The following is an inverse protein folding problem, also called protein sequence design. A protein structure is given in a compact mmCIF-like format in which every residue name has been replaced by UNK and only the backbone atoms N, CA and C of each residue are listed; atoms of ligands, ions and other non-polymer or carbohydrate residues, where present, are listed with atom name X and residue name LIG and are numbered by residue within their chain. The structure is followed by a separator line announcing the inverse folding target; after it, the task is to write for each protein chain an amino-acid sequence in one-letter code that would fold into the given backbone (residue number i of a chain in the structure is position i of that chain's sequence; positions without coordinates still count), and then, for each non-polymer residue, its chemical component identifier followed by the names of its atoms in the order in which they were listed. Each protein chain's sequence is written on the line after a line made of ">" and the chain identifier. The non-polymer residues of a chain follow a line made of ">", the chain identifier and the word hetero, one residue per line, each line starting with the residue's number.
data_IF_959349260810
#
_entry.id   IF_959349260810
#
_cell.length_a   1.000
_cell.length_b   1.000
_cell.length_c   1.000
_cell.angle_alpha   90.00
_cell.angle_beta   90.00
_cell.angle_gamma   90.00
#
_symmetry.space_group_name_H-M   'P 1'
#
loop_
_entity.id
_entity.type
_entity.pdbx_description
1 polymer ?
#
# COMPACT_ATOMS: atom_id res chain seq x y z
N UNK A 1 2.81 15.43 -12.28
CA UNK A 1 1.52 14.69 -12.53
C UNK A 1 1.41 13.36 -12.91
N UNK A 2 2.31 13.09 -14.60
CA UNK A 2 2.62 11.57 -15.07
C UNK A 2 3.04 10.80 -14.14
N UNK A 3 4.77 11.21 -13.37
CA UNK A 3 5.33 10.47 -12.50
C UNK A 3 4.09 9.65 -11.47
N UNK A 4 3.48 10.78 -10.57
CA UNK A 4 2.51 10.51 -9.21
C UNK A 4 1.44 9.44 -10.32
N UNK A 5 1.02 9.37 -10.88
CA UNK A 5 -0.47 8.43 -11.85
C UNK A 5 0.44 7.38 -12.12
N UNK A 6 2.13 7.72 -12.64
CA UNK A 6 2.57 5.67 -12.49
C UNK A 6 2.83 5.35 -11.52
N UNK A 7 3.22 5.45 -10.10
CA UNK A 7 3.66 5.42 -8.95
C UNK A 7 2.39 4.31 -8.41
N UNK A 8 1.35 5.38 -8.86
CA UNK A 8 -0.58 4.73 -8.21
C UNK A 8 -0.88 3.24 -9.44
N UNK A 9 -0.71 3.51 -10.38
CA UNK A 9 -0.33 2.54 -11.11
C UNK A 9 0.12 1.47 -10.94
N UNK A 10 1.66 1.15 -10.60
CA UNK A 10 2.30 0.73 -10.28
C UNK A 10 2.02 0.23 -8.70
N UNK A 11 1.93 0.75 -7.87
CA UNK A 11 1.30 0.63 -6.43
C UNK A 11 0.13 -0.76 -6.30
N UNK A 12 -1.58 -0.05 -7.18
CA UNK A 12 -1.94 -0.76 -7.41
C UNK A 12 -2.42 -2.16 -8.02
N UNK A 13 -0.99 -2.13 -9.27
CA UNK A 13 -1.26 -3.34 -10.22
C UNK A 13 -0.09 -4.06 -9.52
N UNK A 14 0.75 -3.63 -8.43
CA UNK A 14 1.88 -4.27 -8.26
C UNK A 14 2.87 -4.62 -9.14
N UNK A 15 3.20 -3.85 -9.73
CA UNK A 15 4.00 -3.90 -10.96
C UNK A 15 5.17 -2.43 -10.89
N UNK A 16 6.53 -2.77 -11.60
CA UNK A 16 7.48 -1.99 -11.96
C UNK A 16 7.23 -0.61 -12.65
N UNK A 17 6.98 0.72 -11.91
CA UNK A 17 7.23 2.01 -12.42
C UNK A 17 7.54 1.86 -14.12
N UNK A 18 6.99 2.51 -14.78
CA UNK A 18 7.69 2.98 -16.31
C UNK A 18 8.41 4.20 -16.10
N UNK A 19 8.25 5.11 -15.72
CA UNK A 19 8.57 6.54 -16.22
C UNK A 19 9.74 6.80 -15.11
N UNK A 20 9.47 6.44 -14.30
CA UNK A 20 10.64 6.76 -12.82
C UNK A 20 11.85 5.53 -12.74
N UNK A 21 13.01 6.10 -14.13
CA UNK A 21 14.00 4.88 -14.42
C UNK A 21 15.19 4.86 -13.07
N UNK A 22 15.19 5.66 -12.13
CA UNK A 22 16.30 5.63 -11.21
C UNK A 22 15.31 4.81 -10.15
N UNK A 23 16.60 3.58 -10.59
CA UNK A 23 16.68 2.20 -9.68
C UNK A 23 17.24 2.46 -8.09
N UNK A 24 17.11 3.67 -7.58
CA UNK A 24 18.28 4.03 -6.81
C UNK A 24 17.13 3.41 -5.25
N UNK A 25 18.26 2.91 -4.60
CA UNK A 25 17.70 2.21 -3.28
C UNK A 25 16.53 3.55 -2.50
N UNK A 26 16.02 2.94 -1.85
CA UNK A 26 14.82 3.27 -0.48
C UNK A 26 15.62 4.61 -0.19
N UNK A 27 14.83 6.07 -0.55
CA UNK A 27 15.51 7.08 0.01
C UNK A 27 15.18 7.43 1.31
N UNK A 28 16.91 7.69 1.95
CA UNK A 28 16.54 7.87 3.63
C UNK A 28 16.28 9.19 3.42
N UNK A 29 15.41 9.49 4.35
CA UNK A 29 14.92 10.86 4.48
C UNK A 29 15.94 11.47 5.62
N UNK A 30 16.57 12.76 5.64
CA UNK A 30 17.64 13.29 6.84
C UNK A 30 16.84 13.56 7.63
N UNK A 31 15.44 14.48 7.15
CA UNK A 31 14.37 15.47 7.63
C UNK A 31 13.10 15.64 6.97
N UNK A 32 11.86 15.30 7.72
CA UNK A 32 11.05 15.87 6.74
C UNK A 32 10.20 16.09 8.69
N UNK A 33 8.47 16.91 7.63
CA UNK A 33 7.71 16.90 8.92
C UNK A 33 7.08 15.80 9.34
N UNK A 34 6.86 15.87 10.70
CA UNK A 34 6.81 14.56 11.90
C UNK A 34 5.42 14.30 11.14
N UNK A 35 4.21 15.11 10.55
CA UNK A 35 2.60 14.99 10.28
C UNK A 35 2.51 13.70 8.92
N UNK A 36 3.83 14.12 8.29
CA UNK A 36 4.21 13.12 6.94
C UNK A 36 4.65 11.54 6.95
N UNK A 37 4.98 11.60 8.51
CA UNK A 37 5.58 10.23 8.82
C UNK A 37 4.62 8.67 8.67
N UNK A 38 5.33 8.14 8.53
CA UNK A 38 4.96 6.48 7.62
C UNK A 38 5.49 5.42 7.72
N UNK A 39 4.69 4.36 8.10
CA UNK A 39 5.96 2.91 8.59
C UNK A 39 6.38 2.31 7.20
N UNK A 40 6.30 3.11 6.06
CA UNK A 40 6.60 2.72 4.59
C UNK A 40 8.33 3.52 4.20
N UNK A 41 8.32 4.69 5.20
CA UNK A 41 9.35 5.50 4.91
C UNK A 41 10.88 4.73 5.59
N UNK A 42 11.77 5.01 5.22
CA UNK A 42 13.01 4.42 6.13
C UNK A 42 13.19 6.27 6.66
N UNK A 43 13.28 6.17 7.76
CA UNK A 43 13.70 7.44 8.93
C UNK A 43 14.50 6.96 9.98
N UNK A 44 15.46 8.43 10.01
CA UNK A 44 16.69 8.12 10.94
C UNK A 44 15.58 8.61 12.66
N UNK A 45 15.06 7.96 13.02
CA UNK A 45 14.25 8.27 14.69
C UNK A 45 13.16 9.43 14.41
N UNK A 46 12.09 10.03 15.04
CA UNK A 46 11.68 8.78 16.36
C UNK A 46 10.39 7.67 15.79
N UNK A 47 10.50 7.19 16.59
CA UNK A 47 9.45 6.05 16.70
C UNK A 47 8.29 6.53 16.84
N UNK A 48 7.28 5.92 16.46
CA UNK A 48 5.44 6.67 16.46
C UNK A 48 5.26 6.92 17.77
N UNK A 49 5.60 5.61 19.37
CA UNK A 49 5.29 5.89 20.32
C UNK A 49 5.95 7.33 21.07
N UNK A 50 6.95 7.89 20.29
CA UNK A 50 7.51 9.20 20.75
C UNK A 50 6.36 10.17 20.09
N UNK A 51 6.11 10.17 18.86
CA UNK A 51 5.15 10.90 18.55
C UNK A 51 3.95 10.75 18.42
N UNK A 52 2.82 10.54 19.84
CA UNK A 52 1.67 9.84 19.98
C UNK A 52 1.24 11.51 20.29
N UNK A 53 1.69 12.56 21.14
CA UNK A 53 1.11 13.68 21.05
C UNK A 53 0.78 14.34 19.76
N UNK A 54 1.91 14.20 18.62
CA UNK A 54 1.83 15.18 17.31
C UNK A 54 0.68 14.34 16.50
N UNK A 55 0.77 13.10 16.56
CA UNK A 55 -0.46 11.99 15.55
C UNK A 55 -1.61 11.92 16.57
N UNK A 56 -1.48 12.39 18.07
CA UNK A 56 -2.88 11.85 18.73
C UNK A 56 -3.42 10.60 18.53
N UNK A 57 -2.75 9.61 18.21
CA UNK A 57 -3.36 8.38 18.62
C UNK A 57 -3.05 7.79 19.44
N UNK A 58 -3.03 6.49 19.76
CA UNK A 58 -3.27 5.71 21.33
C UNK A 58 -1.73 5.15 21.16
N UNK A 59 -1.63 4.85 21.93
CA UNK A 59 -0.19 3.93 22.04
C UNK A 59 -0.05 2.31 21.40
N UNK A 60 -1.05 1.43 21.44
CA UNK A 60 -1.06 0.80 20.87
C UNK A 60 -1.29 1.01 19.61
N UNK A 61 -1.50 1.66 18.68
CA UNK A 61 -2.03 2.67 17.49
C UNK A 61 -0.07 2.41 17.50
N UNK A 62 0.43 3.66 18.16
CA UNK A 62 1.93 3.63 17.76
C UNK A 62 2.63 2.12 17.56
N UNK A 63 2.42 1.77 18.25
CA UNK A 63 3.41 0.34 18.16
C UNK A 63 3.02 -0.91 17.35
N UNK A 64 1.93 -0.88 16.30
CA UNK A 64 1.48 -1.06 14.93
C UNK A 64 2.09 -0.82 14.02
N UNK A 65 2.25 0.98 14.20
CA UNK A 65 2.89 1.32 13.43
C UNK A 65 4.65 1.20 13.22
N UNK A 66 4.82 1.27 14.17
CA UNK A 66 6.66 0.67 14.43
C UNK A 66 6.73 -0.74 13.81
N UNK A 67 6.00 -1.11 14.75
CA UNK A 67 5.88 -2.57 13.78
C UNK A 67 6.40 -2.75 12.42
N UNK A 68 5.12 -2.10 11.52
CA UNK A 68 5.02 -2.15 10.09
C UNK A 68 6.35 -1.31 9.77
N UNK A 69 6.99 -0.10 10.33
CA UNK A 69 8.27 0.33 10.35
C UNK A 69 9.29 -0.46 10.23
N UNK A 70 9.51 -1.56 11.55
CA UNK A 70 10.38 -2.65 11.37
C UNK A 70 10.23 -3.54 10.21
N UNK A 71 9.24 -3.93 9.59
CA UNK A 71 8.73 -5.07 8.94
C UNK A 71 9.42 -4.56 7.42
N UNK A 72 8.83 -2.98 7.01
CA UNK A 72 9.20 -2.70 5.91
C UNK A 72 11.04 -2.60 5.76
N UNK A 73 11.75 -2.27 7.16
CA UNK A 73 13.23 -1.94 6.89
C UNK A 73 13.57 -3.70 7.00
N UNK A 74 13.03 -4.68 7.51
CA UNK A 74 13.79 -6.16 7.49
C UNK A 74 13.10 -6.58 6.38
N UNK A 75 12.47 -6.09 5.12
CA UNK A 75 12.20 -6.57 4.02
C UNK A 75 13.28 -5.82 3.03
N UNK A 76 13.30 -4.99 3.12
CA UNK A 76 14.42 -3.72 2.81
C UNK A 76 16.23 -4.66 2.78
N UNK A 77 16.12 -5.00 4.24
CA UNK A 77 17.81 -5.37 4.11
C UNK A 77 17.45 -7.22 4.07
N UNK A 78 16.71 -7.63 3.62
CA UNK A 78 16.37 -9.06 3.90
C UNK A 78 17.53 -9.73 2.28
N UNK A 79 18.38 -8.80 1.89
CA UNK A 79 19.28 -9.45 1.08
C UNK A 79 20.74 -9.81 1.46
N UNK A 80 21.15 -9.29 2.68
CA UNK A 80 21.89 -10.18 3.15
C UNK A 80 22.17 -11.10 4.10
N UNK A 81 23.06 -12.10 3.62
CA UNK A 81 23.72 -13.28 3.97
C UNK A 81 22.36 -14.40 4.84
N UNK A 82 22.42 -15.84 4.58
CA UNK A 82 21.45 -16.49 5.06
C UNK A 82 21.28 -17.02 6.74
N UNK A 83 22.58 -16.19 7.55
CA UNK A 83 22.22 -16.45 8.54
C UNK A 83 21.23 -15.52 9.19
N UNK A 84 21.28 -13.97 8.80
CA UNK A 84 21.01 -12.73 8.60
C UNK A 84 19.41 -13.15 8.36
N UNK A 85 18.92 -13.83 7.16
CA UNK A 85 17.90 -14.29 7.00
C UNK A 85 16.53 -14.65 7.68
N UNK A 86 17.64 -15.97 8.37
CA UNK A 86 16.87 -16.80 9.69
C UNK A 86 16.93 -15.75 10.76
N UNK A 87 17.17 -15.09 10.92
CA UNK A 87 16.98 -13.88 12.25
C UNK A 87 16.11 -12.92 11.43
N UNK A 88 15.91 -12.55 10.43
CA UNK A 88 14.83 -11.57 9.95
C UNK A 88 13.37 -12.22 10.12
N UNK A 89 13.63 -13.72 9.69
CA UNK A 89 12.42 -14.44 9.48
C UNK A 89 11.76 -14.22 10.61
N UNK A 90 12.72 -14.94 11.65
CA UNK A 90 12.20 -14.66 13.24
C UNK A 90 11.23 -13.70 13.97
N UNK A 91 11.99 -12.63 13.20
CA UNK A 91 11.74 -10.93 13.33
C UNK A 91 10.09 -11.03 13.04
N UNK A 92 9.79 -11.25 11.83
CA UNK A 92 9.04 -11.38 11.07
C UNK A 92 7.85 -12.28 11.66
N UNK A 93 7.76 -13.47 12.01
CA UNK A 93 7.00 -13.79 12.69
C UNK A 93 6.68 -13.27 14.10
N UNK A 94 7.47 -13.10 14.61
CA UNK A 94 7.19 -12.62 15.99
C UNK A 94 6.45 -11.54 16.20
N UNK A 95 6.49 -10.61 14.73
CA UNK A 95 5.74 -9.19 14.89
C UNK A 95 4.51 -9.64 14.40
N UNK A 96 4.37 -10.78 13.05
CA UNK A 96 2.87 -11.30 12.71
C UNK A 96 2.33 -11.70 13.63
N UNK A 97 2.74 -12.61 14.73
CA UNK A 97 2.41 -13.47 15.58
C UNK A 97 1.14 -12.15 16.93
N UNK A 98 2.00 -11.45 17.14
CA UNK A 98 1.78 -9.86 18.31
C UNK A 98 0.18 -9.60 17.51
N UNK A 99 0.40 -9.02 16.21
CA UNK A 99 -0.65 -8.81 15.64
C UNK A 99 -1.93 -9.57 15.39
N UNK A 100 -1.62 -10.90 15.25
CA UNK A 100 -2.91 -11.86 15.24
C UNK A 100 -3.60 -11.84 16.56
N UNK A 101 -2.43 -12.53 17.99
CA UNK A 101 -2.68 -12.06 19.25
C UNK A 101 -3.75 -10.99 19.70
N UNK A 102 -3.40 -9.52 19.00
CA UNK A 102 -3.96 -8.18 19.50
C UNK A 102 -5.38 -8.75 19.29
N UNK A 103 -6.02 -8.44 20.07
CA UNK A 103 -7.93 -7.89 20.03
C UNK A 103 -8.38 -7.28 19.10
N UNK A 104 -9.55 -7.60 18.24
CA UNK A 104 -10.35 -6.37 17.96
C UNK A 104 -10.68 -5.60 18.97
N UNK A 105 -11.18 -4.11 18.15
CA UNK A 105 -11.90 -3.04 19.91
C UNK A 105 -12.99 -2.55 19.14
N UNK A 106 -14.12 -2.30 20.01
CA UNK A 106 -15.39 -1.71 19.37
C UNK A 106 -15.72 -0.49 19.81
N UNK A 107 -14.83 0.34 20.32
CA UNK A 107 -14.58 1.55 20.70
C UNK A 107 -14.70 2.28 19.15
N UNK A 108 -15.50 3.49 19.17
CA UNK A 108 -14.83 4.51 18.08
C UNK A 108 -14.07 5.34 17.95
N UNK A 109 -13.32 5.88 19.23
CA UNK A 109 -12.08 6.38 19.49
C UNK A 109 -10.88 5.35 18.62
N UNK A 110 -11.33 3.90 18.62
CA UNK A 110 -10.23 2.93 18.39
C UNK A 110 -10.17 2.51 16.96
N UNK A 111 -11.31 3.57 16.07
CA UNK A 111 -11.21 3.17 14.54
C UNK A 111 -10.20 3.33 13.77
N UNK A 112 -9.30 4.31 14.06
CA UNK A 112 -8.30 4.68 14.00
C UNK A 112 -7.12 3.29 13.98
N UNK A 113 -6.98 3.03 15.77
CA UNK A 113 -6.33 1.93 15.82
C UNK A 113 -6.79 0.49 14.74
N UNK A 114 -8.05 0.26 14.96
CA UNK A 114 -8.68 -0.72 14.05
C UNK A 114 -8.37 -0.90 12.50
N UNK A 115 -8.47 0.35 11.73
CA UNK A 115 -7.66 0.52 10.59
C UNK A 115 -6.44 0.54 10.37
N UNK A 116 -5.43 0.64 11.29
CA UNK A 116 -4.10 0.64 11.32
C UNK A 116 -3.81 -1.06 11.80
N UNK A 117 -4.57 -2.22 12.28
CA UNK A 117 -4.48 -3.14 12.73
C UNK A 117 -5.00 -4.31 11.35
N UNK A 118 -6.07 -3.91 10.94
CA UNK A 118 -6.02 -4.68 9.38
C UNK A 118 -5.00 -4.04 8.65
N UNK A 119 -4.64 -3.05 8.44
CA UNK A 119 -3.86 -2.68 7.70
C UNK A 119 -2.33 -3.55 7.36
N UNK A 120 -2.06 -3.52 9.00
CA UNK A 120 -1.01 -4.18 9.51
C UNK A 120 -1.09 -5.59 9.56
N UNK A 121 -2.32 -6.50 9.70
CA UNK A 121 -1.92 -8.03 9.54
C UNK A 121 -1.90 -8.45 8.17
N UNK A 122 -2.52 -7.89 6.60
CA UNK A 122 -2.40 -7.88 5.43
C UNK A 122 -1.21 -7.56 5.25
N UNK A 123 -0.21 -6.71 5.63
CA UNK A 123 1.06 -6.36 5.26
C UNK A 123 2.41 -6.89 6.14
N UNK A 124 1.57 -7.45 7.36
CA UNK A 124 2.68 -8.55 8.20
C UNK A 124 2.15 -10.05 7.22
N UNK A 125 1.19 -10.31 7.46
CA UNK A 125 1.40 -11.44 6.09
C UNK A 125 1.60 -11.84 4.90
N UNK A 126 1.73 -10.31 4.02
CA UNK A 126 2.73 -10.60 2.88
C UNK A 126 3.63 -10.60 3.48
N UNK A 127 4.12 -9.97 4.01
CA UNK A 127 5.83 -9.81 4.41
C UNK A 127 6.14 -11.52 4.91
N UNK A 128 5.72 -12.08 5.60
CA UNK A 128 5.78 -13.09 5.99
C UNK A 128 5.77 -14.56 5.06
N UNK A 129 4.68 -14.18 4.41
CA UNK A 129 4.35 -15.25 3.20
C UNK A 129 5.05 -15.01 2.13
N UNK A 130 5.96 -13.63 1.82
CA UNK A 130 6.48 -13.31 0.63
C UNK A 130 5.40 -13.52 -0.57
N UNK A 131 4.08 -12.95 -0.33
CA UNK A 131 3.06 -13.04 -1.43
C UNK A 131 2.58 -11.51 -1.85
N UNK A 132 2.76 -11.13 -2.90
CA UNK A 132 1.65 -9.81 -3.33
C UNK A 132 0.61 -9.45 -2.21
N UNK A 133 0.27 -8.35 -2.37
CA UNK A 133 -0.32 -7.70 -1.29
C UNK A 133 -2.33 -7.84 -1.65
N UNK A 134 -2.36 -8.25 -3.27
CA UNK A 134 -3.55 -8.55 -3.48
C UNK A 134 -4.21 -9.72 -3.25
N UNK A 135 -3.09 -10.85 -2.88
CA UNK A 135 -3.35 -12.04 -2.49
C UNK A 135 -3.31 -12.51 -0.85
N UNK A 136 -2.65 -11.59 -0.49
CA UNK A 136 -2.27 -11.62 1.53
C UNK A 136 -3.53 -11.16 2.21
N UNK A 137 -4.26 -10.27 1.26
CA UNK A 137 -5.53 -8.96 1.94
C UNK A 137 -6.87 -10.18 1.70
N UNK A 138 -8.08 -10.41 2.64
CA UNK A 138 -8.67 -11.79 2.85
C UNK A 138 -10.14 -10.49 2.89
N UNK A 139 -10.92 -11.30 2.50
CA UNK A 139 -12.44 -10.12 2.06
C UNK A 139 -13.09 -9.43 3.78
N UNK A 140 -12.52 -10.45 4.52
CA UNK A 140 -12.72 -10.38 6.13
C UNK A 140 -12.51 -9.15 6.34
N UNK A 141 -10.84 -8.92 6.22
CA UNK A 141 -9.51 -7.99 6.44
C UNK A 141 -10.12 -6.96 6.06
N UNK A 142 -10.64 -6.98 4.61
CA UNK A 142 -11.02 -5.61 3.67
C UNK A 142 -11.91 -5.14 4.21
N UNK A 143 -12.59 -5.99 4.21
CA UNK A 143 -14.30 -5.25 5.06
C UNK A 143 -14.22 -4.74 6.15
N UNK A 144 -13.63 -5.23 7.38
CA UNK A 144 -13.22 -4.73 8.78
C UNK A 144 -12.17 -3.05 8.82
N UNK A 145 -11.34 -3.26 7.80
CA UNK A 145 -10.39 -2.27 7.05
C UNK A 145 -11.50 -0.71 6.40
N UNK A 146 -11.99 -1.60 5.73
CA UNK A 146 -12.95 -0.47 5.04
C UNK A 146 -14.10 0.14 6.12
N UNK A 147 -14.53 -0.52 6.96
CA UNK A 147 -15.29 -0.20 7.52
C UNK A 147 -14.97 1.04 8.75
N UNK A 148 -13.68 0.67 9.50
CA UNK A 148 -13.26 1.71 10.62
C UNK A 148 -12.59 2.29 9.75
N UNK A 149 -11.90 2.51 8.38
CA UNK A 149 -11.52 3.73 7.54
C UNK A 149 -12.90 4.88 7.73
N UNK A 150 -13.59 4.18 7.33
CA UNK A 150 -15.32 5.75 7.01
C UNK A 150 -15.84 5.64 8.12
N UNK A 151 -15.14 5.55 9.68
CA UNK A 151 -15.79 6.10 11.23
C UNK A 151 -14.88 6.73 11.46
N UNK A 152 -13.62 6.95 10.60
CA UNK A 152 -12.38 8.15 11.01
C UNK A 152 -12.97 9.42 10.27
N UNK A 153 -13.32 10.43 11.04
CA UNK A 153 -13.83 11.90 10.09
C UNK A 153 -12.56 11.76 8.99
N UNK A 154 -12.72 12.53 8.08
CA UNK A 154 -11.56 12.87 7.00
C UNK A 154 -10.53 13.71 7.07
N UNK A 155 -10.95 14.64 8.13
CA UNK A 155 -10.43 16.22 8.60
C UNK A 155 -8.83 15.03 9.85
N UNK A 156 -9.51 13.95 10.53
CA UNK A 156 -8.46 13.32 11.20
C UNK A 156 -7.28 12.81 9.88
N UNK A 157 -7.75 11.63 9.34
CA UNK A 157 -6.43 11.79 8.39
C UNK A 157 -5.73 12.74 7.23
N UNK A 158 -6.09 13.75 7.68
CA UNK A 158 -5.13 14.87 6.98
C UNK A 158 -4.45 15.10 7.85
N UNK A 159 -4.31 15.29 9.25
CA UNK A 159 -3.20 15.35 10.36
C UNK A 159 -2.77 14.13 10.27
N UNK A 160 -2.37 13.27 9.62
CA UNK A 160 -1.76 12.24 9.86
C UNK A 160 -1.83 11.34 8.17
N UNK A 161 -1.20 12.44 7.14
CA UNK A 161 -1.29 11.49 5.92
C UNK A 161 -0.28 10.79 5.67
N UNK A 162 1.01 10.75 6.49
CA UNK A 162 2.01 9.56 5.82
C UNK A 162 1.04 8.26 6.85
N UNK A 163 0.73 8.06 7.45
CA UNK A 163 -0.45 6.67 7.96
C UNK A 163 -1.43 6.57 7.15
N UNK A 164 -2.22 7.58 6.69
CA UNK A 164 -3.09 7.38 5.32
C UNK A 164 -3.08 6.92 4.30
N UNK A 165 -1.70 7.14 3.90
CA UNK A 165 -1.23 7.10 2.62
C UNK A 165 -0.72 5.72 2.19
N UNK A 166 -0.37 4.99 3.40
CA UNK A 166 -0.21 3.61 3.68
C UNK A 166 -0.98 2.25 4.19
N UNK A 167 -2.50 3.19 4.74
CA UNK A 167 -2.96 2.16 4.30
C UNK A 167 -3.88 1.68 3.12
N UNK A 168 -4.16 3.63 2.46
CA UNK A 168 -4.12 3.29 1.11
C UNK A 168 -3.25 2.64 -0.01
N UNK A 169 -1.72 2.63 0.14
CA UNK A 169 -1.34 1.75 -0.26
C UNK A 169 -1.47 0.07 -0.56
N UNK A 170 -1.63 -0.04 0.60
CA UNK A 170 -1.76 -1.54 0.96
C UNK A 170 -3.23 -2.21 0.80
N UNK A 171 -3.94 -1.94 0.90
CA UNK A 171 -5.15 -1.93 0.28
C UNK A 171 -5.70 -1.35 -1.05
N UNK A 172 -5.07 -0.71 -1.59
CA UNK A 172 -5.61 -0.52 -2.92
C UNK A 172 -5.12 -1.59 -4.19
N UNK A 173 -3.97 -2.63 -3.91
CA UNK A 173 -3.93 -4.00 -4.90
C UNK A 173 -5.13 -4.55 -4.82
N UNK A 174 -5.76 -5.20 -3.46
CA UNK A 174 -6.65 -5.72 -3.27
C UNK A 174 -8.55 -5.21 -4.22
N UNK A 175 -8.27 -3.96 -3.25
CA UNK A 175 -9.57 -3.39 -3.84
C UNK A 175 -9.71 -2.93 -5.41
N UNK A 176 -8.77 -3.13 -6.43
CA UNK A 176 -8.35 -2.55 -7.88
C UNK A 176 -9.93 -2.43 -8.71
N UNK A 177 -10.44 -3.97 -8.44
CA UNK A 177 -11.39 -4.44 -9.54
C UNK A 177 -12.69 -4.25 -8.50
N UNK A 178 -12.71 -4.05 -7.52
CA UNK A 178 -13.99 -3.78 -6.58
C UNK A 178 -15.02 -2.31 -6.40
N UNK A 179 -16.09 -1.81 -6.75
CA UNK A 179 -16.78 -0.85 -6.19
C UNK A 179 -16.02 -0.05 -5.40
N UNK A 180 -15.38 -0.25 -4.26
CA UNK A 180 -14.58 0.50 -3.33
C UNK A 180 -13.54 1.11 -4.15
N UNK A 181 -13.09 0.32 -5.06
CA UNK A 181 -12.01 0.47 -5.46
C UNK A 181 -11.43 1.79 -6.03
N UNK A 182 -12.78 2.35 -6.54
CA UNK A 182 -13.19 3.96 -7.15
C UNK A 182 -12.51 4.68 -5.87
N UNK A 183 -12.57 4.36 -4.54
CA UNK A 183 -12.28 5.46 -3.35
C UNK A 183 -10.90 5.71 -3.40
N UNK A 184 -10.28 4.38 -3.25
CA UNK A 184 -8.54 4.32 -3.22
C UNK A 184 -8.33 4.97 -4.47
N UNK A 185 -8.52 4.89 -5.56
CA UNK A 185 -8.15 5.53 -6.85
C UNK A 185 -8.53 7.10 -6.77
N UNK A 186 -9.26 7.20 -6.01
CA UNK A 186 -9.79 8.97 -5.85
C UNK A 186 -8.85 9.54 -4.39
N UNK A 187 -8.59 8.68 -3.52
CA UNK A 187 -7.93 9.48 -2.20
C UNK A 187 -6.85 9.50 -2.30
N UNK A 188 -5.74 8.45 -2.91
CA UNK A 188 -4.25 8.18 -3.16
C UNK A 188 -3.96 9.22 -3.77
N UNK A 189 -4.47 9.48 -4.94
CA UNK A 189 -3.66 10.95 -5.76
C UNK A 189 -4.18 12.03 -5.13
N UNK A 190 -5.44 12.52 -4.05
CA UNK A 190 -5.36 13.45 -3.44
C UNK A 190 -4.57 13.77 -1.96
N UNK A 191 -4.25 12.60 -1.28
CA UNK A 191 -3.61 12.48 -0.44
C UNK A 191 -1.77 12.36 -0.87
N UNK A 192 -1.10 11.87 -1.58
CA UNK A 192 -0.39 12.25 -2.36
C UNK A 192 0.24 13.86 -2.60
N UNK A 193 -0.94 14.71 -3.39
CA UNK A 193 -0.97 15.87 -3.74
C UNK A 193 -0.77 17.10 -2.86
N UNK A 194 -1.74 16.79 -1.06
CA UNK A 194 -1.70 17.27 0.07
C UNK A 194 0.03 16.95 0.55
N UNK A 195 0.26 15.66 0.63
CA UNK A 195 1.64 15.73 1.15
C UNK A 195 2.85 16.75 0.52
N UNK A 196 3.00 16.18 -0.86
CA UNK A 196 3.48 17.00 -1.80
C UNK A 196 3.76 18.42 -2.49
N UNK A 197 2.22 18.88 -1.33
CA UNK A 197 2.51 20.25 -1.39
C UNK A 197 3.46 20.59 -0.45
N UNK A 198 3.39 20.32 1.24
CA UNK A 198 4.22 20.21 2.14
C UNK A 198 5.42 19.90 1.97
N UNK A 199 6.06 18.46 1.47
CA UNK A 199 7.13 17.97 1.10
C UNK A 199 7.14 17.03 -0.14
N UNK A 200 7.80 17.22 -1.04
CA UNK A 200 7.18 16.23 -2.09
C UNK A 200 8.29 15.41 -2.01
N UNK A 201 9.97 15.36 -1.58
CA UNK A 201 10.52 14.39 -1.43
C UNK A 201 10.14 13.11 -0.45
N UNK A 202 9.55 13.76 0.45
CA UNK A 202 8.96 12.33 1.63
C UNK A 202 8.11 11.80 1.05
N UNK A 203 7.13 12.22 -0.18
CA UNK A 203 6.26 11.64 -1.14
C UNK A 203 7.30 10.22 -1.92
N UNK A 204 7.98 10.95 -2.55
CA UNK A 204 8.69 10.05 -3.29
C UNK A 204 9.66 8.96 -2.15
N UNK A 205 10.01 9.30 -1.48
CA UNK A 205 10.69 8.38 -0.60
C UNK A 205 9.45 7.25 -0.19
N UNK A 206 8.47 7.84 0.55
CA UNK A 206 7.32 6.46 1.21
C UNK A 206 7.22 5.73 -0.16
N UNK A 207 6.71 6.55 -1.60
CA UNK A 207 6.35 5.64 -2.84
C UNK A 207 7.52 4.56 -2.95
N UNK A 208 8.78 5.24 -3.00
CA UNK A 208 10.17 3.98 -3.72
C UNK A 208 10.22 3.11 -2.66
N UNK A 209 10.05 3.54 -1.37
CA UNK A 209 10.58 2.58 -0.19
C UNK A 209 8.69 1.30 -0.33
N UNK A 210 7.71 1.74 -0.63
CA UNK A 210 6.74 0.75 -0.45
C UNK A 210 6.93 0.08 -1.80
N UNK A 211 7.44 0.75 -2.91
CA UNK A 211 7.48 0.20 -4.41
C UNK A 211 8.52 -1.22 -4.02
N UNK A 212 10.07 -1.05 -3.09
CA UNK A 212 11.01 -1.90 -3.33
C UNK A 212 10.55 -2.77 -2.08
N UNK A 213 9.24 -2.89 -1.16
CA UNK A 213 8.64 -3.98 -0.62
C UNK A 213 7.82 -4.82 -1.47
N UNK A 214 7.13 -3.90 -2.41
CA UNK A 214 6.10 -5.31 -3.28
C UNK A 214 6.81 -5.61 -4.27
N UNK A 215 8.59 -5.34 -4.65
CA UNK A 215 8.88 -6.15 -6.06
C UNK A 215 9.61 -7.32 -5.04
N UNK A 216 10.41 -7.06 -4.07
CA UNK A 216 10.81 -7.99 -3.06
C UNK A 216 10.16 -8.96 -2.83
N UNK A 217 7.96 -9.07 -2.45
CA UNK A 217 7.32 -9.55 -2.27
C UNK A 217 7.05 -10.58 -3.67
N UNK A 218 7.55 -9.52 -4.86
CA UNK A 218 7.06 -10.04 -5.88
C UNK A 218 8.05 -11.40 -6.72
N UNK A 219 9.75 -10.93 -5.94
CA UNK A 219 10.71 -11.94 -6.49
C UNK A 219 10.39 -12.84 -5.77
N UNK A 220 9.91 -13.43 -5.16
CA UNK A 220 9.97 -14.91 -4.69
C UNK A 220 8.61 -15.79 -5.06
N UNK A 221 8.41 -15.41 -5.61
CA UNK A 221 7.07 -15.89 -6.60
C UNK A 221 7.80 -16.25 -8.09
N UNK A 222 8.26 -15.44 -8.69
CA UNK A 222 9.57 -15.36 -10.14
C UNK A 222 10.10 -16.39 -9.52
N UNK A 223 10.87 -16.50 -8.21
CA UNK A 223 11.71 -17.32 -7.65
C UNK A 223 11.49 -18.54 -7.90
N UNK A 224 10.49 -18.97 -7.24
CA UNK A 224 9.60 -20.33 -7.39
C UNK A 224 8.97 -20.76 -8.94
N UNK A 225 8.52 -20.13 -9.72
CA UNK A 225 8.10 -20.11 -11.16
C UNK A 225 9.10 -20.86 -11.79
N UNK A 226 10.64 -19.97 -11.75
CA UNK A 226 11.54 -20.35 -12.47
C UNK A 226 12.01 -21.45 -12.07
N UNK A 227 12.18 -21.75 -10.15
CA UNK A 227 12.59 -23.29 -9.46
C UNK A 227 11.65 -23.99 -9.92
N UNK A 228 10.54 -24.03 -10.12
CA UNK A 228 9.33 -25.23 -10.97
C UNK A 228 9.24 -25.60 -12.24
N UNK A 229 10.42 -24.21 -13.30
CA UNK A 229 10.06 -24.65 -14.53
C UNK A 229 11.46 -24.79 -15.31
N UNK A 230 12.08 -26.31 -14.51
CA UNK A 230 13.72 -27.08 -14.56
C UNK A 230 12.86 -28.12 -15.76
N UNK A 231 12.31 -27.96 -16.74
CA UNK A 231 11.83 -29.31 -17.86
C UNK A 231 11.62 -28.34 -19.18
N UNK A 232 12.62 -28.58 -19.51
CA UNK A 232 12.59 -28.27 -21.40
C UNK A 232 12.47 -26.60 -21.52
N UNK A 233 13.39 -25.88 -21.80
CA UNK A 233 13.36 -24.30 -22.97
C UNK A 233 13.06 -25.07 -24.15
N UNK A 234 12.13 -24.00 -24.74
CA UNK A 234 12.32 -23.27 -26.18
C UNK A 234 11.64 -22.14 -25.89
N UNK A 235 12.30 -21.22 -27.04
CA UNK A 235 12.31 -19.42 -26.33
C UNK A 235 10.83 -19.22 -26.72
N UNK A 236 9.90 -18.37 -25.58
CA UNK A 236 9.17 -17.12 -26.20
C UNK A 236 9.74 -16.19 -24.99
N UNK A 237 10.20 -14.98 -24.93
CA UNK A 237 10.15 -13.85 -24.52
C UNK A 237 8.67 -13.51 -24.28
N UNK A 238 7.82 -14.21 -23.00
CA UNK A 238 6.69 -13.42 -22.32
C UNK A 238 6.77 -12.10 -21.90
N UNK A 239 6.63 -11.16 -22.43
CA UNK A 239 6.14 -10.08 -22.10
C UNK A 239 4.97 -10.07 -21.54
N UNK A 240 4.90 -9.80 -20.10
CA UNK A 240 3.67 -9.66 -19.44
C UNK A 240 2.25 -9.01 -20.36
N UNK A 241 1.56 -9.49 -21.01
CA UNK A 241 0.32 -8.65 -21.59
C UNK A 241 -0.64 -8.52 -20.25
N UNK A 242 -0.43 -7.47 -19.57
CA UNK A 242 -1.66 -6.92 -19.24
C UNK A 242 -2.81 -7.15 -19.90
N UNK A 243 -3.87 -8.40 -19.55
CA UNK A 243 -5.19 -8.83 -20.27
C UNK A 243 -6.21 -7.63 -19.77
N UNK A 244 -5.38 -6.26 -20.85
CA UNK A 244 -6.47 -5.13 -21.61
C UNK A 244 -7.44 -6.27 -22.83
N UNK A 245 -8.50 -6.66 -22.53
CA UNK A 245 -9.42 -7.31 -23.48
C UNK A 245 -9.64 -7.12 -24.86
N UNK A 246 -9.84 -7.47 -25.45
CA UNK A 246 -9.92 -7.19 -27.23
C UNK A 246 -10.28 -5.85 -27.16
N UNK A 247 -9.52 -4.73 -27.35
CA UNK A 247 -9.85 -3.71 -28.60
C UNK A 247 -10.55 -4.15 -29.69
N UNK A 248 -11.53 -4.39 -30.18
CA UNK A 248 -11.92 -4.71 -31.65
C UNK A 248 -11.73 -3.14 -32.08
N UNK A 249 -10.87 -2.95 -33.18
CA UNK A 249 -10.85 -1.99 -33.94
C UNK A 249 -11.93 -2.68 -35.27
N UNK A 250 -12.55 -1.05 -35.05
CA UNK A 250 -13.37 -1.15 -36.17
C UNK A 250 -13.33 0.43 -36.27
N UNK A 251 -12.97 1.10 -36.95
CA UNK A 251 -13.33 2.80 -37.67
C UNK A 251 -15.35 2.57 -37.26
N UNK A 252 -15.73 3.65 -36.74
CA UNK A 252 -16.44 4.94 -37.53
C UNK A 252 -16.68 5.96 -36.68
N UNK A 253 -16.16 6.74 -37.19
CA UNK A 253 -16.85 8.70 -36.57
C UNK A 253 -18.37 8.21 -36.55
N UNK A 254 -19.03 8.67 -35.78
CA UNK A 254 -20.43 9.60 -35.43
C UNK A 254 -20.46 10.06 -34.48
N UNK A 255 -19.90 11.37 -34.73
CA UNK A 255 -20.79 12.38 -33.71
C UNK A 255 -22.38 12.13 -33.51
N UNK A 256 -23.07 12.07 -32.20
CA UNK A 256 -24.86 12.40 -32.09
C UNK A 256 -24.14 13.33 -31.17
N UNK A 257 -24.70 14.28 -30.86
CA UNK A 257 -25.75 15.02 -30.16
C UNK A 257 -26.68 14.45 -29.97
N UNK A 258 -26.95 15.05 -28.63
CA UNK A 258 -28.82 14.71 -28.37
C UNK A 258 -28.97 13.28 -26.95
N UNK A 259 -28.97 13.30 -26.43
CA UNK A 259 -30.15 12.98 -25.33
C UNK A 259 -29.95 13.66 -23.73
N UNK A 260 -31.50 14.56 -23.15
CA UNK A 260 -31.38 15.12 -22.32
C UNK A 260 -31.54 13.81 -21.28
N UNK A 261 -30.87 13.95 -20.04
CA UNK A 261 -31.89 13.09 -18.69
C UNK A 261 -32.30 14.02 -17.76
N UNK A 262 -33.57 13.94 -17.92
CA UNK A 262 -35.24 14.83 -16.80
C UNK A 262 -34.87 14.48 -15.91
N UNK A 263 -34.21 15.44 -14.78
CA UNK A 263 -34.64 14.92 -13.20
C UNK A 263 -36.30 14.40 -13.17
N UNK A 264 -36.40 13.30 -12.06
CA UNK A 264 -37.82 13.74 -11.60
C UNK A 264 -37.43 13.72 -10.34
N UNK A 265 -37.65 15.04 -9.42
CA UNK A 265 -38.16 15.10 -8.12
C UNK A 265 -39.57 14.43 -8.00
N UNK A 266 -39.69 13.46 -6.83
CA UNK A 266 -41.16 13.20 -6.62
C UNK A 266 -41.05 13.61 -5.15
N UNK A 267 -41.37 14.77 -4.77
CA UNK A 267 -42.23 14.56 -3.07
C UNK A 267 -43.82 14.65 -3.02
N UNK A 268 -43.57 13.59 -1.29
CA UNK A 268 -44.49 14.24 -0.76
C UNK A 268 -44.74 12.84 0.36
#
# INVERSE_FOLDING_TARGET
>A
MLLRTDYQIASTYECEVFLDYSRDPALVLKSFPLELDSPVLQSHIPLFADLITVHKISLETARILDDARCLTVLALRSSENDHSRQRIMKNIHTIHQRHTSSPPTSSPEDSTYQACRSTALVYSTSILTCTPLSLSCTPSLFHALWTSMWRVPFQRWKRIPGIFIWILLVASPYARDMSEGRFFKALMPATMMAMGVVDWDTVVGTLRSFLAVQRWLGGELRAREIGGARVRSRGRRRTWECQLGPCRRGLSVRFRMGCSCSMQLSSL
#
